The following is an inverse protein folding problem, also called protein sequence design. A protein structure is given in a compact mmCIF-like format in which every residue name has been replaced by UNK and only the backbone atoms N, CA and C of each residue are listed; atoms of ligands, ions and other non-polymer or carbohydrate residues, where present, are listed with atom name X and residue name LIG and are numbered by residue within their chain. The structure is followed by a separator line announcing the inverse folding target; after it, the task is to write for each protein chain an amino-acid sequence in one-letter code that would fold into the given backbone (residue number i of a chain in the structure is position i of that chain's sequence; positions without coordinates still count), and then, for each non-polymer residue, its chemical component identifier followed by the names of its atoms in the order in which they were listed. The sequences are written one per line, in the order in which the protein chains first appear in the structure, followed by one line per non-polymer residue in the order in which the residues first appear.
data_IF_924848257534
#
_entry.id   IF_924848257534
#
_cell.length_a   1.000
_cell.length_b   1.000
_cell.length_c   1.000
_cell.angle_alpha   90.00
_cell.angle_beta   90.00
_cell.angle_gamma   90.00
#
_symmetry.space_group_name_H-M   'P 1'
#
loop_
_entity.id
_entity.type
_entity.pdbx_description
1 polymer ?
#
# COMPACT_ATOMS: atom_id res chain seq x y z
N UNK A 1 3.28 19.75 -12.66
CA UNK A 1 3.25 18.00 -12.24
C UNK A 1 2.74 18.28 -10.56
N UNK A 2 1.04 17.88 -10.52
CA UNK A 2 0.41 18.17 -9.20
C UNK A 2 1.01 17.14 -7.97
N UNK A 3 1.68 17.58 -7.25
CA UNK A 3 2.35 17.09 -5.90
C UNK A 3 0.77 16.93 -5.06
N UNK A 4 0.48 15.78 -5.38
CA UNK A 4 -0.31 14.91 -4.11
C UNK A 4 0.76 14.85 -2.34
N UNK A 5 -0.02 15.70 -1.22
CA UNK A 5 0.35 15.50 -0.04
C UNK A 5 0.82 13.63 -0.25
N UNK A 6 2.28 13.59 0.61
CA UNK A 6 2.69 12.12 1.13
C UNK A 6 1.62 11.64 2.51
N UNK A 7 1.27 10.69 2.08
CA UNK A 7 0.68 9.90 3.29
C UNK A 7 1.43 9.74 3.96
N UNK A 8 0.77 10.03 5.56
CA UNK A 8 1.24 10.24 6.66
C UNK A 8 1.73 8.95 6.93
N UNK A 9 1.16 7.86 6.53
CA UNK A 9 1.93 6.02 6.65
C UNK A 9 2.57 5.81 5.46
N UNK A 10 3.16 6.40 5.01
CA UNK A 10 4.49 6.55 4.13
C UNK A 10 5.56 5.75 4.70
N UNK A 11 6.32 5.53 5.57
CA UNK A 11 7.05 5.24 6.66
C UNK A 11 6.97 4.06 7.43
N UNK A 12 5.23 3.95 7.39
CA UNK A 12 4.75 2.81 8.73
C UNK A 12 5.17 1.61 7.73
N UNK A 13 5.68 0.51 8.45
CA UNK A 13 6.59 -0.85 8.03
C UNK A 13 4.46 -1.84 8.29
N UNK A 14 4.41 -1.31 7.32
CA UNK A 14 2.48 -2.28 7.53
C UNK A 14 2.34 -2.97 5.97
N UNK A 15 3.46 -2.65 4.89
CA UNK A 15 3.65 -3.88 3.78
C UNK A 15 4.08 -4.90 4.30
N UNK A 16 2.99 -6.02 3.48
CA UNK A 16 3.53 -7.33 3.42
C UNK A 16 4.49 -7.84 3.03
N UNK A 17 5.56 -8.45 3.14
CA UNK A 17 7.11 -8.70 2.07
C UNK A 17 6.52 -9.88 1.15
N UNK A 18 5.50 -10.22 1.12
CA UNK A 18 4.70 -11.26 0.09
C UNK A 18 4.55 -10.57 -1.44
N UNK A 19 4.50 -9.30 -1.56
CA UNK A 19 4.19 -8.69 -2.80
C UNK A 19 5.92 -7.97 -3.40
N UNK A 20 6.60 -7.71 -2.27
CA UNK A 20 8.31 -7.57 -2.96
C UNK A 20 8.55 -8.83 -3.23
N UNK A 21 8.39 -10.02 -2.30
CA UNK A 21 9.07 -11.39 -2.96
C UNK A 21 8.45 -11.59 -4.30
N UNK A 22 7.02 -11.45 -4.90
CA UNK A 22 6.73 -11.65 -5.72
C UNK A 22 7.38 -10.98 -6.90
N UNK A 23 7.72 -9.57 -6.68
CA UNK A 23 8.06 -8.64 -7.53
C UNK A 23 9.53 -9.19 -7.67
N UNK A 24 10.52 -9.67 -7.01
CA UNK A 24 11.80 -10.20 -7.08
C UNK A 24 12.07 -11.35 -7.48
N UNK A 25 11.22 -12.55 -7.31
CA UNK A 25 11.04 -13.31 -8.49
C UNK A 25 10.38 -13.17 -9.96
N UNK A 26 9.73 -12.21 -10.05
CA UNK A 26 9.16 -11.89 -11.38
C UNK A 26 10.43 -11.17 -12.17
N UNK A 27 11.10 -10.20 -11.50
CA UNK A 27 12.92 -9.27 -12.33
C UNK A 27 13.62 -10.57 -12.16
N UNK A 28 13.61 -11.38 -11.10
CA UNK A 28 14.84 -12.87 -11.67
C UNK A 28 14.11 -13.68 -12.55
N UNK A 29 13.16 -13.82 -13.25
CA UNK A 29 12.67 -14.84 -13.84
C UNK A 29 12.95 -13.63 -15.78
N UNK A 30 13.42 -12.30 -15.61
CA UNK A 30 13.48 -11.53 -16.81
C UNK A 30 15.13 -11.49 -16.71
N UNK A 31 15.89 -12.15 -15.77
CA UNK A 31 17.50 -12.36 -16.07
C UNK A 31 17.69 -11.16 -15.60
N UNK A 32 17.50 -10.71 -14.56
CA UNK A 32 17.59 -9.58 -13.75
C UNK A 32 18.43 -9.54 -12.14
N UNK A 33 19.03 -9.22 -11.94
CA UNK A 33 19.77 -9.00 -10.60
C UNK A 33 18.89 -8.85 -9.41
N UNK A 34 17.77 -9.80 -8.74
CA UNK A 34 16.94 -9.25 -7.88
C UNK A 34 17.01 -9.11 -6.91
N UNK A 35 18.52 -9.06 -6.14
CA UNK A 35 18.80 -8.72 -4.91
C UNK A 35 19.66 -7.39 -5.10
N UNK A 36 19.70 -6.52 -6.39
CA UNK A 36 19.84 -5.52 -5.99
C UNK A 36 19.03 -4.53 -5.85
N UNK A 37 17.62 -5.21 -6.00
CA UNK A 37 16.36 -4.13 -6.08
C UNK A 37 16.39 -3.86 -4.42
N UNK A 38 16.88 -4.50 -3.37
CA UNK A 38 17.05 -4.59 -1.94
C UNK A 38 18.04 -3.64 -1.50
N UNK A 39 19.11 -2.99 -2.38
CA UNK A 39 20.50 -2.29 -1.98
C UNK A 39 19.91 -0.93 -1.16
N UNK A 40 20.51 -0.54 -0.29
CA UNK A 40 20.46 0.11 1.14
C UNK A 40 18.81 0.49 1.60
N UNK A 41 18.05 -0.63 1.35
CA UNK A 41 16.77 -0.56 2.12
C UNK A 41 16.69 -1.10 3.62
N UNK A 42 18.03 -1.68 3.86
CA UNK A 42 17.98 -2.24 4.86
C UNK A 42 17.52 -3.81 5.51
N UNK A 43 17.18 -4.29 4.39
CA UNK A 43 16.97 -5.78 3.94
C UNK A 43 17.56 -5.86 3.09
N UNK A 44 17.65 -7.69 3.05
CA UNK A 44 18.05 -8.18 1.96
C UNK A 44 16.65 -9.29 1.61
N UNK A 45 17.27 -10.25 0.26
CA UNK A 45 15.82 -11.33 -0.31
C UNK A 45 15.46 -12.13 0.50
N UNK A 46 16.71 -12.72 1.55
CA UNK A 46 16.13 -13.82 2.88
C UNK A 46 15.22 -13.05 3.91
N UNK A 47 15.00 -11.59 3.86
CA UNK A 47 14.27 -11.38 4.88
C UNK A 47 12.62 -11.12 4.18
N UNK A 48 12.92 -11.21 3.21
CA UNK A 48 11.67 -11.35 2.44
C UNK A 48 10.85 -12.51 2.48
N UNK A 49 11.28 -13.59 3.10
CA UNK A 49 10.94 -15.20 3.14
C UNK A 49 10.35 -14.93 4.53
N UNK A 50 10.46 -13.90 5.50
CA UNK A 50 9.83 -14.47 6.99
C UNK A 50 8.61 -13.66 6.89
N UNK A 51 7.62 -14.24 6.91
CA UNK A 51 5.71 -14.02 7.33
C UNK A 51 5.65 -12.44 8.40
N UNK A 52 6.41 -13.15 9.02
CA UNK A 52 6.27 -11.87 10.51
C UNK A 52 6.69 -10.31 9.50
N UNK A 53 8.02 -10.53 9.13
CA UNK A 53 8.75 -8.94 8.39
C UNK A 53 7.14 -8.28 7.92
N UNK A 54 7.62 -7.04 8.58
CA UNK A 54 6.85 -6.01 7.52
C UNK A 54 7.67 -4.91 6.71
N UNK A 55 7.37 -4.26 6.32
CA UNK A 55 8.23 -3.48 5.15
C UNK A 55 7.63 -2.19 5.38
N UNK A 56 8.14 -0.66 5.65
CA UNK A 56 7.54 0.72 4.87
C UNK A 56 7.11 0.38 3.53
N UNK A 57 5.96 1.61 3.52
CA UNK A 57 5.96 1.75 1.75
C UNK A 57 6.41 2.71 1.36
N UNK A 58 7.75 3.69 2.48
CA UNK A 58 8.70 4.14 1.36
C UNK A 58 9.73 2.63 1.02
N UNK A 59 10.19 2.03 1.55
CA UNK A 59 11.06 1.00 0.76
C UNK A 59 10.70 0.18 0.13
N UNK A 60 8.87 -0.44 0.02
CA UNK A 60 8.19 -1.08 -1.02
C UNK A 60 7.96 0.04 -2.50
N UNK A 61 8.28 1.09 -2.16
CA UNK A 61 8.15 2.18 -3.09
C UNK A 61 9.21 2.34 -3.73
N UNK A 62 10.56 2.14 -3.37
CA UNK A 62 11.71 2.09 -3.50
C UNK A 62 11.72 0.94 -4.33
N UNK A 63 11.34 0.04 -3.82
CA UNK A 63 11.88 -1.64 -4.87
C UNK A 63 11.00 -1.57 -5.66
N UNK A 64 10.06 -1.26 -5.95
CA UNK A 64 9.06 -0.91 -7.11
C UNK A 64 9.69 -0.11 -7.92
N UNK A 65 9.81 1.03 -7.51
CA UNK A 65 10.39 2.27 -8.86
C UNK A 65 12.08 1.43 -9.53
N UNK A 66 12.73 1.05 -8.50
CA UNK A 66 13.54 0.44 -8.84
C UNK A 66 13.97 -0.73 -10.73
N UNK A 67 12.53 -1.78 -9.78
CA UNK A 67 12.02 -3.34 -10.87
C UNK A 67 11.13 -2.47 -12.33
N UNK A 68 10.72 -1.21 -12.07
CA UNK A 68 10.08 -0.56 -13.28
C UNK A 68 11.20 -0.04 -14.18
N UNK A 69 12.28 0.46 -13.35
CA UNK A 69 13.46 0.89 -14.11
C UNK A 69 13.74 -0.03 -14.91
N UNK A 70 14.07 -1.61 -14.51
CA UNK A 70 14.73 -2.17 -14.89
C UNK A 70 13.68 -2.85 -15.97
N UNK A 71 12.59 -3.00 -16.41
CA UNK A 71 11.60 -3.16 -16.60
C UNK A 71 10.50 -2.15 -17.20
N UNK A 72 10.49 -1.53 -17.81
CA UNK A 72 9.79 -0.17 -18.51
C UNK A 72 8.96 -0.50 -19.25
N UNK A 73 7.23 -0.44 -19.19
CA UNK A 73 7.01 -0.30 -20.07
C UNK A 73 6.70 -2.28 -20.86
N UNK A 74 6.19 -2.73 -19.63
CA UNK A 74 5.97 -4.30 -19.95
C UNK A 74 4.79 -4.86 -19.13
N UNK A 75 4.52 -4.11 -18.32
CA UNK A 75 3.13 -4.38 -17.44
C UNK A 75 3.64 -5.18 -16.31
N UNK A 76 4.71 -4.89 -15.60
CA UNK A 76 5.34 -5.33 -14.24
C UNK A 76 4.22 -5.28 -12.92
N UNK A 77 3.74 -4.81 -12.88
CA UNK A 77 1.90 -4.94 -11.93
C UNK A 77 1.31 -6.00 -12.53
N UNK A 78 0.93 -6.51 -13.53
CA UNK A 78 0.35 -7.17 -13.82
C UNK A 78 1.18 -8.71 -14.23
N UNK A 79 2.22 -8.70 -14.60
CA UNK A 79 3.48 -9.89 -14.28
C UNK A 79 2.96 -10.34 -12.67
N UNK A 80 3.20 -9.57 -11.78
CA UNK A 80 3.60 -9.66 -10.10
C UNK A 80 2.09 -10.10 -9.90
N UNK A 81 0.76 -9.83 -10.07
CA UNK A 81 0.01 -10.14 -9.66
C UNK A 81 -0.41 -11.53 -10.25
N UNK A 82 -0.45 -11.96 -11.40
CA UNK A 82 -0.81 -12.86 -12.50
C UNK A 82 0.54 -14.26 -11.87
N UNK A 83 1.61 -13.86 -11.31
CA UNK A 83 2.20 -14.95 -10.62
C UNK A 83 1.68 -15.08 -9.18
N UNK A 84 1.14 -14.85 -8.62
CA UNK A 84 0.23 -14.52 -7.14
C UNK A 84 -0.29 -16.27 -7.40
N UNK A 85 -0.52 -16.36 -5.81
CA UNK A 85 -1.40 -17.70 -5.41
C UNK A 85 -2.38 -17.31 -4.74
N UNK A 86 -3.41 -17.95 -4.19
CA UNK A 86 -4.36 -17.82 -3.27
C UNK A 86 -3.64 -18.11 -1.99
N UNK A 87 -2.93 -18.85 -1.70
CA UNK A 87 -1.66 -18.78 -0.54
C UNK A 87 -1.17 -17.63 -0.29
N UNK A 88 -0.73 -16.55 -1.32
CA UNK A 88 -0.31 -15.49 -1.21
C UNK A 88 -0.89 -14.51 -0.11
N UNK A 89 -2.18 -14.61 -0.05
CA UNK A 89 -2.69 -14.04 0.98
C UNK A 89 -2.65 -14.87 2.54
N UNK A 90 -2.43 -15.71 2.48
CA UNK A 90 -1.76 -16.20 3.86
C UNK A 90 -3.09 -17.11 4.55
N UNK A 91 -3.40 -16.48 5.75
CA UNK A 91 -4.37 -16.83 6.23
C UNK A 91 -5.86 -16.73 5.94
N UNK A 92 -5.74 -15.51 5.67
CA UNK A 92 -6.83 -15.21 4.54
C UNK A 92 -7.21 -15.66 3.51
N UNK A 93 -6.01 -16.16 2.63
CA UNK A 93 -6.63 -17.37 1.25
C UNK A 93 -7.28 -18.23 2.19
N UNK A 94 -6.84 -18.74 3.39
CA UNK A 94 -6.90 -20.48 3.72
C UNK A 94 -8.63 -19.71 3.84
N UNK A 95 -8.94 -18.98 4.47
CA UNK A 95 -10.83 -18.49 5.04
C UNK A 95 -10.79 -18.44 3.92
N UNK A 96 -10.72 -17.78 2.77
CA UNK A 96 -11.99 -17.57 1.61
C UNK A 96 -12.10 -18.70 0.73
N UNK A 97 -11.27 -19.75 0.99
CA UNK A 97 -10.99 -21.02 0.47
C UNK A 97 -12.14 -21.83 1.04
N UNK A 98 -12.64 -21.77 2.29
CA UNK A 98 -13.73 -22.66 3.12
C UNK A 98 -14.80 -22.02 3.02
N UNK A 99 -15.00 -20.43 2.34
CA UNK A 99 -16.74 -20.12 2.45
C UNK A 99 -17.68 -20.74 1.69
N UNK A 100 -18.44 -20.21 2.01
CA UNK A 100 -19.99 -21.44 1.37
C UNK A 100 -19.79 -21.09 -0.42
N UNK A 101 -20.05 -19.43 -0.61
CA UNK A 101 -19.88 -19.13 -2.02
C UNK A 101 -18.93 -17.77 -1.72
N UNK A 102 -18.86 -17.17 -3.10
CA UNK A 102 -17.88 -16.61 -4.28
C UNK A 102 -17.83 -15.14 -3.24
N UNK A 103 -19.25 -14.88 -2.67
CA UNK A 103 -19.83 -13.95 -2.44
C UNK A 103 -19.77 -13.68 -0.54
N UNK A 104 -19.76 -14.38 -0.02
CA UNK A 104 -18.84 -14.80 1.20
C UNK A 104 -17.30 -14.13 1.51
N UNK A 105 -17.11 -15.05 0.23
CA UNK A 105 -15.58 -14.71 0.07
C UNK A 105 -15.15 -13.31 -0.24
N UNK A 106 -15.31 -12.74 -1.18
CA UNK A 106 -15.54 -11.22 -1.27
C UNK A 106 -15.78 -10.72 -0.04
N UNK A 107 -17.10 -10.62 0.67
CA UNK A 107 -17.22 -10.22 1.79
C UNK A 107 -16.23 -10.12 2.94
N UNK A 108 -15.68 -11.55 3.35
CA UNK A 108 -14.62 -11.22 4.03
C UNK A 108 -13.16 -10.69 3.22
N UNK A 109 -13.10 -11.46 2.39
CA UNK A 109 -11.53 -10.14 1.17
C UNK A 109 -11.62 -9.09 1.51
N UNK A 110 -12.80 -8.28 0.90
CA UNK A 110 -13.11 -7.06 1.64
C UNK A 110 -12.91 -6.27 3.41
N UNK A 111 -13.22 -7.05 4.14
CA UNK A 111 -13.30 -6.99 5.29
C UNK A 111 -12.03 -7.46 6.38
N UNK A 112 -11.04 -7.97 5.68
CA UNK A 112 -10.03 -8.41 6.48
C UNK A 112 -9.03 -7.87 4.79
N UNK A 113 -8.83 -7.19 4.32
CA UNK A 113 -7.90 -6.99 3.20
C UNK A 113 -6.57 -6.21 3.21
N UNK A 114 -6.67 -5.62 4.68
CA UNK A 114 -6.16 -4.50 5.58
C UNK A 114 -4.27 -5.55 6.47
N UNK A 115 -5.24 -6.76 6.25
CA UNK A 115 -4.01 -8.03 6.96
C UNK A 115 -3.23 -8.38 6.24
N UNK A 116 -3.60 -8.12 4.63
CA UNK A 116 -2.36 -8.69 3.96
C UNK A 116 -1.36 -7.66 3.31
N UNK A 117 -1.67 -7.01 4.22
CA UNK A 117 -0.48 -5.55 3.92
C UNK A 117 -0.29 -5.11 2.38
N UNK A 118 -1.29 -5.03 1.28
CA UNK A 118 -1.21 -4.76 -0.10
C UNK A 118 -0.83 -3.01 -0.03
N UNK A 119 -0.97 -2.53 -1.05
CA UNK A 119 -0.35 -0.98 -1.20
C UNK A 119 -1.42 -0.83 -2.04
N UNK A 120 -2.58 -1.35 -2.64
CA UNK A 120 -3.90 -0.84 -3.12
C UNK A 120 -5.14 -0.66 -1.82
N UNK A 121 -5.84 0.11 -2.27
CA UNK A 121 -7.22 0.15 -1.33
C UNK A 121 -8.35 -0.25 -2.34
N UNK A 122 -9.52 -0.89 -1.85
CA UNK A 122 -10.31 -1.20 -2.48
C UNK A 122 -11.67 -0.96 -1.89
N UNK A 123 -12.46 -0.53 -2.89
CA UNK A 123 -14.07 -0.53 -2.49
C UNK A 123 -14.78 -1.11 -3.30
N UNK A 124 -16.04 -1.59 -2.83
CA UNK A 124 -16.48 -2.98 -3.22
C UNK A 124 -18.12 -2.44 -3.15
N UNK A 125 -19.17 -2.38 -4.38
CA UNK A 125 -20.25 -2.25 -4.70
C UNK A 125 -20.96 -3.19 -5.35
N UNK A 126 -22.09 -3.76 -4.98
CA UNK A 126 -23.30 -4.49 -5.49
C UNK A 126 -24.17 -3.53 -5.88
N UNK A 127 -24.67 -4.14 -7.15
CA UNK A 127 -26.29 -3.82 -7.60
C UNK A 127 -26.84 -5.32 -7.90
N UNK A 128 -28.00 -5.28 -8.38
CA UNK A 128 -28.41 -6.40 -9.16
C UNK A 128 -28.11 -7.38 -10.05
N UNK A 129 -27.21 -6.55 -10.61
CA UNK A 129 -26.98 -7.20 -11.97
C UNK A 129 -24.99 -7.35 -11.99
N UNK A 130 -24.72 -6.88 -11.49
CA UNK A 130 -22.64 -6.92 -11.14
C UNK A 130 -22.15 -6.22 -9.38
N UNK A 131 -21.08 -6.77 -9.52
CA UNK A 131 -20.33 -6.31 -8.79
C UNK A 131 -19.07 -5.34 -9.29
N UNK A 132 -18.90 -4.16 -8.74
CA UNK A 132 -18.36 -3.11 -9.26
C UNK A 132 -16.82 -2.98 -7.99
N UNK A 133 -15.34 -3.64 -8.17
CA UNK A 133 -14.45 -3.30 -7.87
C UNK A 133 -13.37 -2.47 -7.84
N UNK A 134 -13.42 -1.33 -7.26
CA UNK A 134 -12.50 -0.39 -7.57
C UNK A 134 -11.43 -0.16 -6.31
N UNK A 135 -10.27 -0.04 -7.76
CA UNK A 135 -8.97 -0.40 -7.04
C UNK A 135 -8.23 1.10 -6.78
N UNK A 136 -7.56 1.52 -6.03
CA UNK A 136 -7.17 2.64 -5.45
C UNK A 136 -5.83 2.87 -4.99
N UNK A 137 -4.56 3.56 -5.48
CA UNK A 137 -3.41 3.49 -4.99
C UNK A 137 -3.33 4.94 -3.82
N UNK A 138 -3.35 5.08 -2.72
CA UNK A 138 -2.70 6.18 -2.39
C UNK A 138 -1.71 7.12 -2.22
N UNK A 139 -0.28 6.28 -2.76
CA UNK A 139 1.09 6.35 -2.63
C UNK A 139 1.35 7.80 -3.78
N UNK A 140 2.11 8.35 -3.51
CA UNK A 140 1.88 9.87 -4.38
C UNK A 140 2.63 9.43 -5.41
N UNK A 141 3.19 8.22 -6.37
CA UNK A 141 4.29 8.13 -7.30
C UNK A 141 2.93 7.58 -8.58
N UNK A 142 2.82 8.03 -9.80
CA UNK A 142 1.81 7.61 -11.03
C UNK A 142 2.08 6.19 -11.39
N UNK A 143 3.47 5.89 -11.47
CA UNK A 143 3.92 4.80 -12.05
C UNK A 143 3.87 3.61 -10.92
N UNK A 144 4.05 3.96 -9.31
CA UNK A 144 3.67 3.02 -8.84
C UNK A 144 2.20 3.12 -8.64
N UNK A 145 1.12 3.58 -8.88
CA UNK A 145 -0.37 3.60 -8.75
C UNK A 145 -1.03 2.81 -9.72
N UNK A 146 0.08 3.06 -10.86
CA UNK A 146 -0.55 2.22 -12.32
C UNK A 146 -0.23 0.76 -11.62
N UNK A 147 1.15 0.47 -11.67
CA UNK A 147 1.57 -0.99 -10.77
C UNK A 147 0.60 -1.49 -10.00
N UNK A 148 0.49 -0.63 -8.85
CA UNK A 148 -0.45 -1.70 -7.56
C UNK A 148 -1.94 -1.85 -7.87
N UNK A 149 -2.42 -1.08 -9.32
CA UNK A 149 -4.04 -1.11 -9.68
C UNK A 149 -3.74 -2.40 -10.87
N UNK A 150 -2.82 -2.47 -11.36
CA UNK A 150 -2.19 -3.52 -12.69
C UNK A 150 -2.54 -4.87 -11.58
N UNK A 151 -1.48 -5.18 -10.73
CA UNK A 151 -0.78 -6.37 -9.28
C UNK A 151 -1.98 -6.50 -9.15
N UNK A 152 -3.02 -5.48 -8.17
CA UNK A 152 -4.00 -6.09 -7.56
C UNK A 152 -5.49 -6.35 -8.78
N UNK A 153 -5.64 -6.07 -9.97
CA UNK A 153 -6.31 -6.68 -10.57
C UNK A 153 -5.87 -8.03 -10.95
N UNK A 154 -4.52 -8.09 -11.66
CA UNK A 154 -4.22 -9.52 -11.91
C UNK A 154 -4.36 -10.22 -10.74
N UNK A 155 -4.02 -10.18 -9.63
CA UNK A 155 -4.44 -10.82 -8.28
C UNK A 155 -5.54 -11.57 -8.46
N UNK A 156 -6.21 -10.45 -8.33
CA UNK A 156 -7.95 -10.49 -7.91
C UNK A 156 -8.61 -11.82 -9.55
N UNK A 157 -7.99 -11.65 -10.54
CA UNK A 157 -8.25 -13.12 -11.18
C UNK A 157 -7.41 -14.10 -10.98
N UNK A 158 -6.55 -14.24 -10.14
CA UNK A 158 -5.61 -15.20 -10.01
C UNK A 158 -7.12 -16.03 -8.84
N UNK A 159 -7.02 -15.39 -7.80
CA UNK A 159 -8.18 -15.68 -6.25
C UNK A 159 -9.33 -16.01 -7.38
N UNK A 160 -10.07 -15.45 -7.98
CA UNK A 160 -11.43 -15.81 -8.62
C UNK A 160 -11.50 -16.76 -9.44
N UNK A 161 -10.44 -16.93 -10.07
CA UNK A 161 -9.88 -18.41 -10.84
C UNK A 161 -9.74 -19.72 -9.88
N UNK A 162 -8.92 -19.67 -8.75
CA UNK A 162 -8.63 -20.29 -8.03
C UNK A 162 -9.76 -20.61 -7.25
N UNK A 163 -10.94 -19.87 -6.43
CA UNK A 163 -12.03 -19.77 -5.77
C UNK A 163 -13.20 -20.52 -6.64
N UNK A 164 -13.78 -19.59 -8.18
CA UNK A 164 -14.55 -19.84 -8.73
C UNK A 164 -14.30 -20.90 -10.14
N UNK A 165 -13.32 -21.06 -9.92
CA UNK A 165 -12.69 -21.87 -11.12
C UNK A 165 -12.19 -21.28 -12.54
N UNK A 166 -11.29 -22.04 -13.54
CA UNK A 166 -10.99 -21.82 -14.47
C UNK A 166 -11.48 -20.24 -15.24
N UNK A 167 -12.59 -20.64 -15.63
CA UNK A 167 -13.67 -20.11 -16.62
C UNK A 167 -14.18 -18.64 -15.93
N UNK A 168 -13.55 -18.25 -14.48
CA UNK A 168 -14.10 -17.12 -13.97
C UNK A 168 -13.30 -15.81 -14.69
N UNK A 169 -14.65 -14.60 -14.97
CA UNK A 169 -13.91 -13.53 -16.11
C UNK A 169 -14.57 -12.53 -15.23
N UNK A 170 -14.15 -11.19 -15.50
CA UNK A 170 -15.00 -9.82 -15.29
C UNK A 170 -15.77 -9.64 -16.66
N UNK A 171 -16.45 -8.97 -16.50
CA UNK A 171 -17.67 -8.27 -18.12
C UNK A 171 -16.87 -7.12 -18.62
N UNK A 172 -16.03 -6.21 -17.85
CA UNK A 172 -15.03 -5.73 -18.44
C UNK A 172 -14.03 -5.08 -17.31
N UNK A 173 -13.05 -4.61 -17.20
CA UNK A 173 -11.93 -3.91 -16.37
C UNK A 173 -11.59 -2.54 -16.93
N UNK A 174 -11.48 -1.34 -16.23
CA UNK A 174 -11.54 -0.28 -16.43
C UNK A 174 -10.10 0.12 -15.74
N UNK A 175 -9.59 1.27 -16.40
CA UNK A 175 -8.29 2.19 -15.92
C UNK A 175 -8.13 3.08 -16.42
N UNK A 176 -7.83 3.98 -15.56
CA UNK A 176 -7.73 6.01 -15.45
C UNK A 176 -6.89 6.20 -16.82
N UNK A 177 -5.60 5.24 -16.26
CA UNK A 177 -4.26 5.73 -17.30
C UNK A 177 -4.65 5.84 -18.70
N UNK A 178 -3.62 6.25 -19.72
CA UNK A 178 -4.01 5.95 -20.85
C UNK A 178 -3.93 4.60 -21.32
N UNK A 179 -4.07 4.07 -22.29
CA UNK A 179 -3.75 3.02 -22.99
C UNK A 179 -2.09 2.53 -23.10
N UNK A 180 -1.64 1.63 -22.47
CA UNK A 180 0.09 1.83 -22.60
C UNK A 180 0.93 0.96 -23.83
N UNK A 181 1.66 0.84 -24.24
CA UNK A 181 2.26 -0.26 -25.29
C UNK A 181 1.95 -1.58 -25.37
N UNK A 182 1.81 -2.02 -23.96
CA UNK A 182 1.37 -3.43 -23.38
C UNK A 182 0.42 -4.10 -23.58
N UNK A 183 -0.58 -3.79 -24.04
CA UNK A 183 -2.11 -3.70 -24.08
C UNK A 183 -2.66 -4.93 -23.61
N UNK A 184 -1.70 -6.17 -24.82
CA UNK A 184 -1.70 -7.45 -25.42
C UNK A 184 -1.22 -8.03 -23.69
N UNK A 185 -0.52 -7.62 -22.88
CA UNK A 185 -0.79 -8.48 -21.56
C UNK A 185 -1.96 -8.22 -20.83
N UNK A 186 -2.86 -6.70 -20.75
CA UNK A 186 -3.90 -6.72 -20.09
C UNK A 186 -4.25 -7.93 -20.57
N UNK A 187 -5.03 -7.85 -21.94
CA UNK A 187 -5.71 -9.02 -21.96
C UNK A 187 -5.77 -10.55 -22.25
N UNK A 188 -4.18 -10.66 -21.90
CA UNK A 188 -3.94 -11.93 -21.61
C UNK A 188 -4.22 -12.35 -20.03
N UNK A 189 -4.16 -11.79 -19.62
CA UNK A 189 -4.53 -11.53 -17.82
C UNK A 189 -5.97 -11.74 -17.37
N UNK A 190 -6.32 -10.05 -18.02
CA UNK A 190 -7.67 -9.86 -17.26
C UNK A 190 -9.09 -9.90 -18.33
N UNK A 191 -8.48 -10.56 -20.23
CA UNK A 191 -9.42 -11.15 -20.42
C UNK A 191 -9.57 -9.69 -21.60
N UNK A 192 -10.36 -10.14 -22.46
CA UNK A 192 -11.05 -9.00 -24.18
C UNK A 192 -11.41 -7.83 -23.37
N UNK A 193 -11.95 -7.33 -22.73
CA UNK A 193 -12.95 -5.98 -22.55
C UNK A 193 -11.95 -5.47 -21.19
N UNK A 194 -10.68 -4.91 -22.19
CA UNK A 194 -9.94 -3.86 -21.23
C UNK A 194 -10.09 -2.62 -21.73
N UNK A 195 -10.75 -1.56 -20.51
CA UNK A 195 -10.59 -0.46 -21.49
C UNK A 195 -9.68 0.55 -20.50
N UNK A 196 -9.15 2.08 -21.17
CA UNK A 196 -8.04 2.86 -20.73
C UNK A 196 -8.90 4.63 -20.95
N UNK A 197 -8.16 5.15 -20.11
CA UNK A 197 -9.08 6.77 -19.98
C UNK A 197 -10.14 6.76 -19.29
N UNK A 198 -10.81 5.74 -18.46
CA UNK A 198 -11.50 5.97 -17.67
C UNK A 198 -11.84 6.56 -16.18
N UNK A 199 -12.61 7.07 -15.86
CA UNK A 199 -13.06 7.65 -14.53
C UNK A 199 -12.78 7.16 -13.32
N UNK A 200 -12.40 5.62 -13.34
CA UNK A 200 -12.05 5.06 -12.04
C UNK A 200 -11.01 3.92 -12.59
N UNK A 201 -10.33 3.16 -11.53
CA UNK A 201 -10.08 1.85 -11.60
C UNK A 201 -10.93 0.50 -11.44
N UNK A 202 -11.64 0.06 -12.34
CA UNK A 202 -12.61 -0.66 -11.75
C UNK A 202 -12.77 -2.12 -12.81
N UNK A 203 -12.78 -3.08 -11.47
CA UNK A 203 -13.18 -4.46 -12.10
C UNK A 203 -14.77 -5.05 -12.03
N UNK A 204 -15.13 -5.05 -13.67
CA UNK A 204 -17.06 -5.30 -13.48
C UNK A 204 -16.73 -6.69 -13.42
N UNK A 205 -17.61 -7.49 -12.17
CA UNK A 205 -17.99 -9.16 -12.32
C UNK A 205 -19.73 -8.99 -12.18
N UNK A 206 -19.66 -10.04 -13.11
CA UNK A 206 -21.31 -10.79 -13.32
C UNK A 206 -21.66 -11.31 -12.05
N UNK A 207 -22.96 -10.72 -11.36
CA UNK A 207 -23.54 -11.27 -10.07
C UNK A 207 -23.88 -12.90 -10.21
N UNK A 208 -23.89 -13.63 -11.12
CA UNK A 208 -23.97 -14.99 -11.37
C UNK A 208 -22.64 -15.40 -10.41
N UNK A 209 -21.45 -14.81 -10.86
CA UNK A 209 -20.00 -15.32 -9.89
C UNK A 209 -20.64 -15.37 -8.50
N UNK A 210 -21.10 -14.65 -7.98
CA UNK A 210 -21.37 -14.53 -6.52
C UNK A 210 -21.84 -15.67 -5.54
N UNK A 211 -22.96 -16.23 -6.54
CA UNK A 211 -23.98 -17.54 -6.05
C UNK A 211 -23.07 -18.61 -6.17
N UNK A 212 -21.90 -19.02 -7.23
CA UNK A 212 -20.95 -19.92 -7.49
C UNK A 212 -20.56 -20.67 -5.83
N UNK A 213 -21.06 -21.94 -5.83
CA UNK A 213 -20.61 -22.45 -4.47
C UNK A 213 -18.83 -23.34 -4.30
N UNK A 214 -18.33 -22.82 -3.84
CA UNK A 214 -16.60 -22.79 -3.72
C UNK A 214 -16.95 -24.46 -3.11
N UNK A 215 -15.68 -25.32 -3.72
CA UNK A 215 -15.45 -26.65 -3.77
C UNK A 215 -15.00 -27.35 -2.45
N UNK A 216 -14.21 -26.17 -1.51
CA UNK A 216 -13.63 -26.68 -0.65
C UNK A 216 -14.50 -25.71 0.83
N UNK A 217 -15.97 -25.68 0.27
CA UNK A 217 -17.06 -25.36 1.65
C UNK A 217 -17.01 -26.42 3.07
N UNK A 218 -16.55 -25.92 4.09
CA UNK A 218 -16.11 -26.98 5.26
C UNK A 218 -16.47 -25.61 6.53
N UNK A 219 -18.03 -26.09 7.25
CA UNK A 219 -18.14 -24.94 7.74
C UNK A 219 -17.24 -25.16 9.25
N UNK A 220 -16.83 -26.12 9.64
CA UNK A 220 -16.02 -26.26 11.06
C UNK A 220 -14.70 -25.43 10.80
N UNK A 221 -13.98 -26.38 9.67
CA UNK A 221 -12.95 -25.47 9.60
C UNK A 221 -12.97 -24.52 9.30
N UNK A 222 -14.17 -23.79 8.40
CA UNK A 222 -14.21 -22.16 8.32
C UNK A 222 -14.31 -20.88 9.61
N UNK A 223 -14.91 -21.95 10.80
CA UNK A 223 -15.19 -21.34 12.23
C UNK A 223 -13.44 -21.33 12.77
N UNK A 224 -13.22 -22.47 12.76
CA UNK A 224 -11.03 -22.25 13.12
C UNK A 224 -10.82 -21.00 12.68
N UNK A 225 -10.41 -21.58 11.34
CA UNK A 225 -9.96 -20.60 10.57
C UNK A 225 -9.86 -18.63 10.42
N UNK A 226 -11.44 -18.72 10.74
CA UNK A 226 -11.08 -17.28 11.25
C UNK A 226 -11.30 -16.63 12.19
N UNK A 227 -11.33 -17.61 13.67
CA UNK A 227 -11.07 -17.34 14.62
C UNK A 227 -9.70 -16.80 15.15
N UNK A 228 -8.77 -17.67 14.16
CA UNK A 228 -7.50 -17.26 13.74
C UNK A 228 -7.17 -16.03 13.23
N UNK A 229 -7.75 -16.12 11.90
CA UNK A 229 -7.55 -14.36 11.14
C UNK A 229 -8.26 -13.13 11.89
N UNK A 230 -8.95 -13.65 13.06
CA UNK A 230 -9.61 -12.56 13.69
C UNK A 230 -8.36 -12.13 15.06
N UNK A 231 -7.63 -13.41 15.35
CA UNK A 231 -6.71 -13.27 16.34
C UNK A 231 -5.38 -12.35 15.86
N UNK A 232 -5.48 -12.61 14.71
CA UNK A 232 -3.83 -11.82 14.07
C UNK A 232 -4.24 -10.79 13.53
N UNK A 233 -5.59 -10.19 12.88
CA UNK A 233 -6.09 -9.07 12.47
C UNK A 233 -6.16 -7.96 14.06
N UNK A 234 -6.86 -8.92 15.05
CA UNK A 234 -6.46 -7.69 16.23
C UNK A 234 -5.22 -7.35 16.55
N UNK A 235 -4.12 -8.41 16.50
CA UNK A 235 -2.76 -7.60 16.75
C UNK A 235 -2.29 -6.55 15.72
N UNK A 236 -2.55 -6.85 14.48
CA UNK A 236 -2.40 -5.96 12.99
C UNK A 236 -2.85 -4.58 13.62
N UNK A 237 -4.30 -4.54 14.00
CA UNK A 237 -5.00 -3.14 14.41
C UNK A 237 -4.58 -2.83 15.51
N UNK A 238 -4.24 -3.34 16.67
CA UNK A 238 -3.75 -2.43 17.99
C UNK A 238 -2.23 -1.94 17.67
N UNK A 239 -1.78 -2.84 16.72
CA UNK A 239 -0.55 -2.34 15.77
C UNK A 239 -0.53 -0.75 15.31
N UNK A 240 -0.99 -0.52 14.67
CA UNK A 240 -1.98 0.37 13.39
C UNK A 240 -2.44 1.34 14.14
N UNK A 241 -3.41 1.32 15.32
CA UNK A 241 -3.83 2.09 16.12
C UNK A 241 -3.07 2.76 16.79
N UNK A 242 -2.08 1.94 17.49
CA UNK A 242 -1.26 2.28 18.88
C UNK A 242 -0.37 3.52 17.17
N UNK A 243 0.22 3.19 16.75
CA UNK A 243 0.91 3.93 15.68
C UNK A 243 0.38 5.49 15.33
N UNK A 244 -0.68 5.56 14.67
CA UNK A 244 -2.18 6.33 14.03
C UNK A 244 -2.35 7.14 14.97
N UNK A 245 -2.14 6.55 16.73
CA UNK A 245 -2.64 7.66 17.36
C UNK A 245 -1.60 8.45 17.82
N UNK A 246 -0.59 8.28 18.08
CA UNK A 246 1.06 8.34 18.74
C UNK A 246 0.86 10.00 17.11
N UNK A 247 0.94 9.23 15.97
CA UNK A 247 1.09 10.27 14.46
C UNK A 247 -0.20 11.23 14.82
N UNK A 248 -1.31 11.11 14.69
CA UNK A 248 -2.21 11.86 15.32
C UNK A 248 -2.07 12.84 16.13
N UNK A 249 -1.76 12.18 17.94
CA UNK A 249 -1.23 12.96 18.47
C UNK A 249 -0.08 14.31 18.43
N UNK A 250 0.91 13.80 17.65
CA UNK A 250 2.31 14.38 17.13
C UNK A 250 1.75 15.63 16.26
N UNK A 251 0.66 15.22 15.28
CA UNK A 251 0.27 15.83 14.46
C UNK A 251 -0.54 16.95 14.73
N UNK A 252 -1.38 17.04 15.47
CA UNK A 252 -1.94 18.16 16.64
C UNK A 252 -1.03 19.25 17.36
N UNK A 253 0.21 18.53 18.20
CA UNK A 253 0.88 19.61 18.58
C UNK A 253 2.39 19.57 17.84
N UNK A 254 2.33 19.46 16.56
CA UNK A 254 3.56 19.38 15.61
C UNK A 254 4.39 21.21 16.61
N UNK A 255 3.38 22.42 15.84
CA UNK A 255 3.76 23.73 16.00
C UNK A 255 4.43 23.69 17.68
N UNK A 256 3.96 22.89 18.60
CA UNK A 256 4.56 23.11 19.35
C UNK A 256 6.07 22.54 19.91
N UNK A 257 6.51 21.63 19.02
CA UNK A 257 7.97 20.78 19.45
C UNK A 257 7.39 19.66 19.81
N UNK A 258 6.40 18.93 19.65
CA UNK A 258 6.12 17.49 20.07
C UNK A 258 6.87 16.63 21.07
N UNK A 259 6.65 16.90 22.32
CA UNK A 259 7.39 16.13 23.24
C UNK A 259 6.94 14.66 23.85
N UNK A 260 7.59 13.93 23.32
CA UNK A 260 6.74 12.19 24.12
C UNK A 260 5.93 11.86 25.57
N UNK A 261 6.47 12.80 26.50
CA UNK A 261 6.18 12.84 27.63
C UNK A 261 4.36 13.45 27.59
N UNK A 262 4.30 14.39 26.61
CA UNK A 262 3.03 14.47 26.42
C UNK A 262 2.23 14.21 25.69
N UNK A 263 2.76 13.60 24.68
CA UNK A 263 2.04 12.37 23.37
C UNK A 263 1.89 11.14 24.57
N UNK A 264 2.65 10.81 25.72
CA UNK A 264 2.20 9.67 26.35
C UNK A 264 1.06 10.07 27.13
N UNK A 265 0.75 11.34 27.40
CA UNK A 265 -0.50 11.81 28.63
C UNK A 265 -1.60 11.73 27.83
N UNK A 266 -1.49 12.33 26.50
CA UNK A 266 -2.97 12.25 25.45
C UNK A 266 -3.24 10.86 25.06
N UNK A 267 -2.83 10.22 25.42
CA UNK A 267 -2.83 8.82 25.38
C UNK A 267 -2.93 7.89 26.64
N UNK A 268 -3.14 8.47 27.71
CA UNK A 268 -3.37 8.16 28.70
C UNK A 268 -1.81 6.81 29.27
N UNK A 269 -0.88 6.99 28.28
CA UNK A 269 0.36 6.18 29.20
C UNK A 269 1.58 7.33 29.95
N UNK A 270 2.25 6.76 30.14
CA UNK A 270 2.98 7.34 30.77
C UNK A 270 4.33 6.70 29.61
N UNK A 271 5.20 7.40 29.72
CA UNK A 271 6.74 7.77 28.51
C UNK A 271 7.16 6.65 28.07
N UNK A 272 7.53 5.80 29.63
CA UNK A 272 8.10 4.47 29.18
C UNK A 272 7.55 3.28 28.90
N UNK A 273 5.61 3.82 28.83
CA UNK A 273 5.22 2.80 28.34
C UNK A 273 4.78 2.83 26.77
N UNK A 274 4.92 4.32 26.20
CA UNK A 274 4.79 4.86 24.88
C UNK A 274 6.15 4.30 24.38
N UNK A 275 7.14 4.41 24.86
CA UNK A 275 8.56 3.66 24.09
C UNK A 275 8.73 2.28 23.98
N UNK A 276 8.09 1.93 25.17
CA UNK A 276 8.38 0.14 25.21
C UNK A 276 7.54 -0.11 23.67
N UNK A 277 6.31 0.19 24.02
CA UNK A 277 5.18 -0.44 23.10
C UNK A 277 5.43 -0.20 21.33
N UNK A 278 6.85 1.67 21.33
CA UNK A 278 7.15 1.58 19.75
C UNK A 278 8.07 0.63 19.79
N UNK A 279 9.39 0.31 20.74
CA UNK A 279 10.30 -0.35 20.63
C UNK A 279 9.19 -2.04 19.99
N UNK A 280 8.46 -2.95 20.77
CA UNK A 280 7.89 -4.06 20.54
C UNK A 280 7.57 -4.34 18.98
N UNK A 281 7.50 -2.41 18.33
CA UNK A 281 7.33 -2.39 17.20
C UNK A 281 8.43 -1.98 15.77
N UNK A 282 9.72 -2.00 16.71
CA UNK A 282 10.89 -1.57 15.87
C UNK A 282 10.78 -0.07 15.81
N UNK A 283 10.14 0.76 16.20
CA UNK A 283 9.61 2.34 15.92
C UNK A 283 10.45 3.39 17.39
N UNK A 284 10.62 4.11 16.74
CA UNK A 284 10.53 5.48 18.28
C UNK A 284 10.13 6.25 17.96
N UNK A 285 9.98 7.04 18.88
CA UNK A 285 9.13 8.41 18.87
C UNK A 285 9.83 9.55 18.53
N UNK A 286 10.69 9.38 18.13
CA UNK A 286 12.04 10.38 17.26
C UNK A 286 11.26 10.05 15.34
N UNK A 287 11.44 8.72 15.34
CA UNK A 287 11.20 8.11 13.86
C UNK A 287 10.09 8.92 13.39
N UNK A 288 8.63 8.81 14.87
CA UNK A 288 7.54 8.83 13.95
C UNK A 288 6.80 10.41 13.84
N UNK A 289 7.86 11.13 15.21
CA UNK A 289 7.67 12.81 14.77
C UNK A 289 8.39 13.07 13.63
N UNK A 290 9.45 12.81 12.83
CA UNK A 290 9.79 12.82 11.40
C UNK A 290 9.33 12.64 10.37
N UNK A 291 8.83 11.28 10.18
CA UNK A 291 7.61 11.01 9.43
C UNK A 291 6.55 12.11 9.53
N UNK A 292 5.62 12.57 10.63
CA UNK A 292 4.55 13.31 10.52
C UNK A 292 5.01 14.70 10.31
N UNK A 293 6.44 15.26 10.41
CA UNK A 293 7.06 16.50 9.95
C UNK A 293 7.04 16.36 8.70
N UNK A 294 7.80 15.29 8.32
CA UNK A 294 7.85 15.73 6.69
C UNK A 294 6.70 15.64 5.82
N UNK A 295 5.86 14.49 5.91
CA UNK A 295 4.20 14.49 5.73
C UNK A 295 3.55 15.76 5.39
N UNK A 296 4.05 16.49 6.53
CA UNK A 296 3.21 18.08 6.40
C UNK A 296 4.01 19.07 5.90
N UNK A 297 5.37 19.11 5.54
CA UNK A 297 6.07 19.49 4.95
C UNK A 297 5.85 19.77 3.47
N UNK A 298 5.92 18.47 3.43
CA UNK A 298 5.37 18.08 1.56
C UNK A 298 4.24 18.87 0.74
N UNK A 299 3.26 18.67 2.64
CA UNK A 299 1.95 19.19 1.96
C UNK A 299 2.14 20.72 1.90
N UNK A 300 2.69 21.34 2.85
CA UNK A 300 2.86 22.92 2.87
C UNK A 300 3.44 23.23 2.01
N UNK A 301 4.62 22.74 1.48
CA UNK A 301 5.44 23.08 0.48
C UNK A 301 4.31 23.11 -0.99
N UNK A 302 3.29 22.51 -1.16
CA UNK A 302 2.63 22.21 -2.51
C UNK A 302 1.55 23.56 -2.86
N UNK A 303 2.03 24.82 -1.42
CA UNK A 303 1.18 25.97 -1.31
C UNK A 303 2.28 27.31 -1.86
N UNK A 304 2.42 27.56 -2.62
CA UNK A 304 3.26 28.81 -3.01
C UNK A 304 3.23 30.24 -2.43
N UNK A 305 2.35 30.05 -1.70
CA UNK A 305 2.21 31.46 -0.37
C UNK A 305 2.86 31.24 0.64
N UNK A 306 3.26 30.04 0.85
CA UNK A 306 3.57 29.59 2.71
C UNK A 306 4.75 29.86 2.01
N UNK A 307 5.98 30.48 3.52
CA UNK A 307 7.47 31.43 3.14
C UNK A 307 8.08 29.93 3.82
N UNK A 308 9.06 29.47 3.68
CA UNK A 308 9.74 28.50 4.12
C UNK A 308 9.85 29.07 5.53
N UNK A 309 10.05 29.84 5.98
CA UNK A 309 10.16 30.18 7.52
C UNK A 309 8.85 29.83 8.04
N UNK A 310 7.28 30.02 7.32
CA UNK A 310 6.13 29.86 8.13
C UNK A 310 6.46 28.20 7.85
N UNK A 311 6.74 27.45 6.93
CA UNK A 311 6.92 26.19 7.20
C UNK A 311 7.37 25.61 7.98
N UNK A 312 8.49 26.56 8.56
CA UNK A 312 10.00 26.02 9.30
C UNK A 312 8.53 25.97 10.96
N UNK A 313 8.68 26.92 11.05
CA UNK A 313 7.17 27.17 12.10
C UNK A 313 5.69 25.82 12.24
N UNK A 314 5.38 25.76 11.30
CA UNK A 314 4.34 24.58 10.98
C UNK A 314 4.10 23.72 11.48
N UNK A 315 5.78 23.38 11.27
CA UNK A 315 6.13 21.67 11.29
C UNK A 315 6.97 21.57 12.35
N UNK A 316 6.71 22.35 13.42
CA UNK A 316 7.67 22.78 14.99
C UNK A 316 9.06 22.59 14.70
N UNK A 317 9.97 23.38 13.86
CA UNK A 317 11.69 23.55 13.83
C UNK A 317 11.86 24.91 14.62
N UNK A 318 12.39 24.72 15.64
CA UNK A 318 12.75 26.53 16.29
C UNK A 318 13.72 27.06 15.56
N UNK A 319 14.20 26.38 14.12
CA UNK A 319 15.07 27.21 12.97
C UNK A 319 15.08 27.15 11.71
N UNK A 320 15.02 28.07 11.02
CA UNK A 320 14.98 27.13 9.51
C UNK A 320 15.88 26.46 9.37
N UNK A 321 17.28 27.00 9.37
CA UNK A 321 18.46 25.64 9.48
C UNK A 321 18.56 24.31 9.87
N UNK A 322 17.98 24.48 10.68
CA UNK A 322 17.44 22.64 11.28
C UNK A 322 16.56 22.08 10.28
N UNK A 323 15.43 22.83 10.18
CA UNK A 323 14.39 22.32 8.64
C UNK A 323 15.13 21.78 7.38
N UNK A 324 16.10 23.12 7.08
CA UNK A 324 16.77 22.58 6.02
C UNK A 324 17.25 21.53 5.98
N UNK A 325 18.09 21.35 7.15
CA UNK A 325 19.18 20.40 7.03
C UNK A 325 18.56 18.77 7.08
N UNK A 326 17.17 18.80 8.11
CA UNK A 326 16.37 17.92 7.81
C UNK A 326 15.97 17.59 6.80
N UNK A 327 14.92 18.56 5.98
CA UNK A 327 15.02 18.23 4.74
C UNK A 327 15.61 17.84 3.62
N UNK A 328 16.44 18.52 3.58
CA UNK A 328 17.91 17.82 2.84
C UNK A 328 18.26 16.58 3.07
N UNK A 329 18.14 16.23 4.14
CA UNK A 329 18.34 14.67 4.73
C UNK A 329 16.95 13.55 3.88
N UNK A 330 15.93 14.18 3.81
CA UNK A 330 15.15 13.35 3.33
C UNK A 330 14.86 13.29 1.77
N UNK A 331 15.53 14.59 1.30
CA UNK A 331 14.57 14.46 -0.59
C UNK A 331 15.86 14.71 -0.91
N UNK A 332 17.29 14.83 -0.46
CA UNK A 332 19.08 15.15 -1.32
C UNK A 332 18.51 16.74 -1.43
N UNK A 333 17.51 17.76 -1.63
CA UNK A 333 17.62 18.84 -1.79
C UNK A 333 17.02 20.33 -1.28
N UNK A 334 17.43 21.30 -1.16
CA UNK A 334 16.58 22.50 -0.77
C UNK A 334 15.18 22.67 -0.70
N UNK A 335 14.59 22.94 0.61
CA UNK A 335 13.01 23.23 0.57
C UNK A 335 12.58 24.05 -0.90
N UNK A 336 13.62 25.33 -1.33
CA UNK A 336 13.37 26.50 -2.10
C UNK A 336 13.64 25.65 -3.50
N UNK A 337 14.83 24.68 -3.56
CA UNK A 337 14.85 23.57 -4.80
C UNK A 337 13.83 22.71 -5.69
N UNK A 338 13.30 22.04 -4.34
CA UNK A 338 12.21 21.16 -4.17
C UNK A 338 10.86 21.74 -4.65
N UNK A 339 10.49 23.32 -4.36
CA UNK A 339 9.85 24.29 -4.77
C UNK A 339 9.68 24.63 -6.31
N UNK A 340 10.83 25.37 -6.62
CA UNK A 340 11.35 25.29 -8.06
C UNK A 340 10.97 24.05 -9.02
N UNK A 341 11.61 23.06 -8.55
CA UNK A 341 11.06 21.81 -9.51
C UNK A 341 9.64 21.72 -9.69
N UNK A 342 8.89 21.95 -9.08
CA UNK A 342 7.60 21.72 -8.73
C UNK A 342 7.02 23.00 -9.41
N UNK A 343 7.63 24.19 -10.15
CA UNK A 343 6.84 25.12 -10.30
C UNK A 343 7.41 25.22 -12.09
N UNK A 344 8.26 24.34 -12.58
CA UNK A 344 8.36 24.65 -13.69
C UNK A 344 8.20 23.50 -14.69
N UNK A 345 7.04 23.92 -15.01
CA UNK A 345 5.68 22.73 -15.69
C UNK A 345 4.59 24.31 -15.92
N UNK A 346 4.75 25.19 -16.02
CA UNK A 346 3.77 26.23 -16.83
C UNK A 346 4.48 26.58 -18.19
N UNK A 347 4.60 26.24 -18.67
CA UNK A 347 5.04 26.86 -20.45
C UNK A 347 4.42 25.35 -21.29
#
# INVERSE_FOLDING_TARGET
MQMKVIDPTFELALVSPFLLQTLAEVVADKGFDAASLCRGLGFGLDDLQDPAQRISHRQAVVMIQRALKLLPDQGLGLWVGDRNVLGTLGLLGHVLSLCETLRDAFALGIRYQHTTGGIAVTSVEETAERIMVDATCRLPFAEVQVFAVEEFFASLMVYGRALAGPDFRPQAVEFMHAAPSYILEYQRILGPDVRFGCRYNRMLIDVRWLDVRLPNHHPLALRQALALLEQEAAEVHQKIDLIQAVERAIARDLTRGSHIEKIAGDLNMSSRTLRRRLSEHNLTFETLLEQVRRGRTLSLLANPELSIERITEEVGYSDVRSFRRAFRRWTGMSPSAFRSEGVDARL
#
